data_IF_152171118176
#
_entry.id   IF_152171118176
#
_cell.length_a   1.000
_cell.length_b   1.000
_cell.length_c   1.000
_cell.angle_alpha   90.00
_cell.angle_beta   90.00
_cell.angle_gamma   90.00
#
_symmetry.space_group_name_H-M   'P 1'
#
loop_
_entity.id
_entity.type
_entity.pdbx_description
1 polymer ?
#
# COMPACT_ATOMS: atom_id res chain seq x y z
N UNK A 1 13.01 -21.69 2.89
CA UNK A 1 11.51 -22.32 3.85
C UNK A 1 11.34 -20.69 3.34
N UNK A 2 10.00 -21.02 2.62
CA UNK A 2 8.97 -20.19 2.16
C UNK A 2 7.97 -20.50 3.41
N UNK A 3 7.57 -19.78 4.48
CA UNK A 3 6.63 -19.77 5.39
C UNK A 3 5.55 -19.11 4.49
N UNK A 4 4.22 -19.90 4.71
CA UNK A 4 2.98 -19.43 4.40
C UNK A 4 2.28 -19.00 5.47
N UNK A 5 1.73 -18.28 5.66
CA UNK A 5 0.82 -17.56 6.75
C UNK A 5 -0.28 -17.52 6.39
N UNK A 6 -1.17 -17.84 7.07
CA UNK A 6 -2.47 -18.11 6.96
C UNK A 6 -3.14 -16.29 6.85
N UNK A 7 -2.55 -15.59 7.47
CA UNK A 7 -3.14 -14.11 7.86
C UNK A 7 -1.76 -13.40 7.54
N UNK A 8 -1.62 -12.27 7.48
CA UNK A 8 -0.78 -11.33 7.02
C UNK A 8 -1.35 -9.70 7.63
N UNK A 9 -0.64 -8.85 8.84
CA UNK A 9 -1.01 -7.60 8.52
C UNK A 9 0.12 -6.59 8.44
N UNK A 10 -0.54 -5.58 7.50
CA UNK A 10 0.05 -4.34 7.21
C UNK A 10 0.23 -3.45 7.92
N UNK A 11 1.20 -2.97 8.58
CA UNK A 11 1.22 -2.10 9.26
C UNK A 11 2.10 -0.68 8.54
N UNK A 12 1.01 0.45 8.40
CA UNK A 12 0.42 0.37 8.43
C UNK A 12 -0.56 1.21 7.06
N UNK A 13 -2.00 1.20 7.64
CA UNK A 13 -2.70 2.44 6.32
C UNK A 13 -2.59 3.83 6.36
N UNK A 14 -2.38 4.66 7.76
CA UNK A 14 -2.42 5.73 7.85
C UNK A 14 -1.58 6.69 9.01
N UNK A 15 -0.37 5.80 9.50
CA UNK A 15 0.23 5.98 10.30
C UNK A 15 1.22 7.03 10.34
N UNK A 16 1.41 8.09 9.82
CA UNK A 16 2.39 9.16 8.98
C UNK A 16 2.91 9.89 10.46
N UNK A 17 3.27 9.79 11.40
CA UNK A 17 4.23 10.11 12.23
C UNK A 17 4.96 9.16 12.18
N UNK A 18 5.31 7.72 11.89
CA UNK A 18 6.33 6.96 11.81
C UNK A 18 6.42 6.56 10.26
N UNK A 19 6.19 6.87 9.26
CA UNK A 19 6.11 6.71 7.93
C UNK A 19 6.18 5.77 7.66
N UNK A 20 5.32 4.86 8.28
CA UNK A 20 4.08 3.36 7.79
C UNK A 20 3.55 3.15 7.07
N UNK A 21 2.43 4.81 6.12
CA UNK A 21 1.53 4.31 5.68
C UNK A 21 1.70 3.69 3.82
N UNK A 22 0.99 3.37 4.14
CA UNK A 22 0.49 2.81 2.36
C UNK A 22 -0.52 4.02 1.81
N UNK A 23 -1.32 4.68 2.24
CA UNK A 23 -1.90 5.77 2.10
C UNK A 23 -1.56 6.70 1.21
N UNK A 24 -2.30 7.13 -0.09
CA UNK A 24 -1.08 7.48 -0.98
C UNK A 24 -0.57 8.95 -0.86
N UNK A 25 0.51 9.44 -1.03
CA UNK A 25 1.24 10.81 -0.79
C UNK A 25 1.59 11.17 -1.90
N UNK A 26 1.58 12.78 -1.68
CA UNK A 26 2.41 13.33 -3.05
C UNK A 26 3.19 14.18 -2.44
N UNK A 27 4.00 14.95 -3.29
CA UNK A 27 4.64 15.69 -2.94
C UNK A 27 4.67 16.73 -2.46
N UNK A 28 5.50 17.24 -1.67
CA UNK A 28 5.18 18.62 -0.71
C UNK A 28 6.62 18.91 -0.27
N UNK A 29 6.62 20.23 -0.54
CA UNK A 29 7.71 21.43 0.60
C UNK A 29 6.91 22.44 0.93
N UNK A 30 6.81 22.44 2.60
CA UNK A 30 6.57 23.66 2.87
C UNK A 30 7.08 24.52 3.25
N UNK A 31 6.51 25.66 2.16
CA UNK A 31 7.01 27.01 1.97
C UNK A 31 7.53 27.95 2.87
N UNK A 32 6.85 27.15 4.18
CA UNK A 32 7.41 28.49 5.68
C UNK A 32 8.65 27.74 5.94
N UNK A 33 8.89 26.24 6.46
CA UNK A 33 10.00 26.22 6.67
C UNK A 33 10.85 25.36 6.28
N UNK A 34 10.60 25.38 4.57
CA UNK A 34 11.35 25.33 3.48
C UNK A 34 11.67 23.77 4.04
N UNK A 35 10.89 22.61 4.32
CA UNK A 35 10.96 21.18 4.67
C UNK A 35 10.63 20.54 3.23
N UNK A 36 11.24 19.61 2.95
CA UNK A 36 10.69 18.63 1.82
C UNK A 36 10.69 17.62 2.20
N UNK A 37 9.36 17.37 2.20
CA UNK A 37 8.89 15.81 2.42
C UNK A 37 8.99 14.53 1.29
N UNK A 38 8.96 13.66 2.40
CA UNK A 38 9.49 12.23 1.05
C UNK A 38 8.56 12.09 -0.01
N UNK A 39 8.38 11.57 -1.09
CA UNK A 39 7.48 11.12 -1.74
C UNK A 39 7.33 9.42 -2.02
N UNK A 40 6.94 8.76 -3.05
CA UNK A 40 6.84 7.60 -3.76
C UNK A 40 7.25 8.19 -4.77
N UNK A 41 8.57 7.32 -4.98
CA UNK A 41 9.50 7.48 -6.29
C UNK A 41 8.26 6.61 -7.81
N UNK A 42 7.19 6.17 -7.15
CA UNK A 42 6.24 5.52 -8.43
C UNK A 42 4.63 6.17 -8.24
N UNK A 43 4.83 7.18 -7.95
CA UNK A 43 4.02 8.31 -7.78
C UNK A 43 2.65 7.72 -6.29
N UNK A 44 1.58 8.52 -6.22
CA UNK A 44 1.00 8.63 -5.08
C UNK A 44 0.20 6.92 -4.60
N UNK A 45 -0.09 6.09 -5.60
CA UNK A 45 -0.80 4.57 -5.39
C UNK A 45 -0.06 3.88 -4.84
N UNK A 46 1.86 4.13 -5.42
CA UNK A 46 2.59 3.23 -5.48
C UNK A 46 2.26 1.61 -4.31
N UNK A 47 1.91 2.00 -2.97
CA UNK A 47 2.03 1.22 -2.17
C UNK A 47 0.88 0.69 -2.32
N UNK A 48 -0.60 1.29 -2.69
CA UNK A 48 -1.77 0.22 -2.26
C UNK A 48 -1.16 -0.70 -4.14
N UNK A 49 -0.75 -0.12 -5.24
CA UNK A 49 -0.82 -1.38 -6.03
C UNK A 49 0.11 -2.13 -6.16
N UNK A 50 1.50 -1.97 -5.27
CA UNK A 50 2.10 -3.33 -4.92
C UNK A 50 0.93 -4.17 -3.38
N UNK A 51 0.92 -3.41 -2.49
CA UNK A 51 -0.57 -4.02 -1.92
C UNK A 51 -1.24 -5.37 -2.80
N UNK A 52 -1.74 -4.96 -3.70
CA UNK A 52 -3.15 -6.01 -4.42
C UNK A 52 -2.05 -6.54 -5.15
N UNK A 53 -0.91 -6.63 -5.42
CA UNK A 53 0.17 -7.74 -6.52
C UNK A 53 0.48 -8.29 -5.56
N UNK A 54 0.62 -8.31 -4.23
CA UNK A 54 1.10 -9.22 -3.39
C UNK A 54 -0.17 -9.91 -2.70
N UNK A 55 -1.30 -9.31 -2.44
CA UNK A 55 -2.63 -10.03 -2.23
C UNK A 55 -2.68 -11.16 -3.64
N UNK A 56 -2.90 -10.67 -5.04
CA UNK A 56 -2.88 -11.82 -5.81
C UNK A 56 -1.94 -12.32 -5.89
N UNK A 57 -0.84 -12.64 -5.61
CA UNK A 57 0.52 -13.78 -5.62
C UNK A 57 0.67 -14.62 -4.81
N UNK A 58 -0.35 -14.27 -3.33
CA UNK A 58 0.12 -14.78 -2.55
C UNK A 58 -1.16 -15.52 -1.66
N UNK A 59 -2.40 -14.76 -1.61
CA UNK A 59 -3.71 -15.02 -1.27
C UNK A 59 -4.87 -15.38 -2.26
N UNK A 60 -4.92 -14.83 -3.52
CA UNK A 60 -5.95 -15.37 -4.38
C UNK A 60 -5.43 -16.29 -5.63
N UNK A 61 -4.75 -16.81 -5.36
CA UNK A 61 -4.64 -18.51 -5.97
C UNK A 61 -5.04 -19.45 -4.90
N UNK A 62 -4.95 -19.47 -3.92
CA UNK A 62 -5.18 -20.16 -2.65
C UNK A 62 -7.03 -19.79 -2.24
N UNK A 63 -8.10 -18.97 -2.84
CA UNK A 63 -8.89 -18.78 -2.15
C UNK A 63 -9.70 -18.58 -3.58
N UNK A 64 -11.02 -19.22 -3.95
CA UNK A 64 -12.01 -18.63 -4.96
C UNK A 64 -12.57 -17.49 -4.68
N UNK A 65 -12.11 -16.20 -4.08
CA UNK A 65 -12.98 -15.61 -3.39
C UNK A 65 -13.30 -14.70 -4.61
N UNK A 66 -15.11 -14.69 -4.92
CA UNK A 66 -15.64 -14.43 -5.89
C UNK A 66 -15.52 -13.06 -6.51
N UNK A 67 -15.28 -12.90 -7.87
CA UNK A 67 -14.72 -11.81 -8.78
C UNK A 67 -15.54 -10.40 -8.25
N UNK A 68 -16.52 -10.79 -7.58
CA UNK A 68 -17.31 -9.50 -7.78
C UNK A 68 -16.91 -7.73 -6.54
N UNK A 69 -15.67 -7.81 -5.84
CA UNK A 69 -15.58 -6.49 -5.34
C UNK A 69 -14.03 -5.93 -5.34
N UNK A 70 -13.24 -6.39 -6.36
CA UNK A 70 -12.13 -5.86 -6.54
C UNK A 70 -11.82 -4.50 -8.03
N UNK A 71 -12.98 -4.81 -8.32
CA UNK A 71 -13.35 -4.07 -10.02
C UNK A 71 -13.95 -2.88 -9.99
N UNK A 72 -13.85 -1.96 -8.53
CA UNK A 72 -14.44 -0.49 -8.16
C UNK A 72 -13.10 -0.11 -7.37
N UNK A 73 -12.01 -0.56 -7.43
CA UNK A 73 -11.11 0.70 -6.59
C UNK A 73 -10.06 0.53 -7.45
N UNK A 74 -10.08 1.30 -8.67
CA UNK A 74 -9.80 2.82 -8.97
C UNK A 74 -10.56 3.81 -9.25
#
# INVERSE_FOLDING_TARGET
>A
MTEKADIVSITSFNEWHEGTQIEPAVPFTDNQTGFVYSEYSKGPEQYLHLTLDLIKKYFMAAHHIAPAKIANIV
#
